data_IF_751598562752
#
_entry.id   IF_751598562752
#
_cell.length_a   1.000
_cell.length_b   1.000
_cell.length_c   1.000
_cell.angle_alpha   90.00
_cell.angle_beta   90.00
_cell.angle_gamma   90.00
#
_symmetry.space_group_name_H-M   'P 1'
#
loop_
_entity.id
_entity.type
_entity.pdbx_description
1 polymer ?
#
# COMPACT_ATOMS: atom_id res chain seq x y z
N UNK A 1 0.96 4.94 13.09
CA UNK A 1 1.63 4.34 12.08
C UNK A 1 1.25 5.19 10.73
N UNK A 2 1.87 6.58 10.41
CA UNK A 2 1.38 7.42 9.59
C UNK A 2 1.07 7.08 8.45
N UNK A 3 0.55 7.81 7.82
CA UNK A 3 0.06 7.20 6.22
C UNK A 3 1.19 7.31 5.19
N UNK A 4 2.71 8.08 5.33
CA UNK A 4 3.92 8.44 4.92
C UNK A 4 4.57 6.87 5.39
N UNK A 5 4.32 6.42 6.13
CA UNK A 5 5.15 5.44 6.07
C UNK A 5 4.46 4.03 5.91
N UNK A 6 3.42 4.43 5.44
CA UNK A 6 3.01 3.37 4.59
C UNK A 6 2.90 3.14 3.48
N UNK A 7 3.12 4.50 2.93
CA UNK A 7 3.18 4.51 1.21
C UNK A 7 4.62 3.92 0.74
N UNK A 8 5.66 5.08 1.60
CA UNK A 8 7.30 4.55 1.62
C UNK A 8 7.47 3.32 1.24
N UNK A 9 6.48 2.54 2.58
CA UNK A 9 6.58 0.87 2.11
C UNK A 9 6.40 -0.07 0.97
N UNK A 10 4.89 0.78 0.32
CA UNK A 10 4.55 0.12 -0.85
C UNK A 10 5.44 0.32 -2.16
N UNK A 11 6.21 1.45 -2.30
CA UNK A 11 6.45 1.76 -3.11
C UNK A 11 7.98 0.87 -3.16
N UNK A 12 8.75 1.04 -1.70
CA UNK A 12 10.24 -0.23 -1.64
C UNK A 12 9.85 -1.19 -2.78
N UNK A 13 8.44 -2.11 -2.51
CA UNK A 13 7.72 -3.29 -2.76
C UNK A 13 7.48 -3.68 -4.42
N UNK A 14 7.42 -1.95 -5.10
CA UNK A 14 7.45 -2.25 -6.27
C UNK A 14 8.58 -1.97 -7.29
N UNK A 15 9.30 -1.53 -6.30
CA UNK A 15 10.71 -1.25 -7.46
C UNK A 15 11.35 -1.87 -6.90
N UNK A 16 11.44 -2.37 -6.15
CA UNK A 16 12.64 -3.66 -5.93
C UNK A 16 12.43 -5.24 -6.50
N UNK A 17 12.64 -5.36 -7.69
CA UNK A 17 11.69 -6.83 -8.94
C UNK A 17 12.12 -8.06 -7.32
N UNK A 18 12.99 -8.19 -6.49
CA UNK A 18 12.67 -9.19 -5.42
C UNK A 18 11.87 -8.85 -4.81
N UNK A 19 11.80 -7.79 -4.06
CA UNK A 19 10.24 -8.36 -3.33
C UNK A 19 9.29 -8.10 -3.99
N UNK A 20 9.01 -7.46 -5.15
CA UNK A 20 7.48 -7.64 -6.20
C UNK A 20 7.88 -9.38 -6.06
N UNK A 21 8.90 -9.98 -6.50
CA UNK A 21 8.83 -11.35 -6.87
C UNK A 21 8.28 -12.39 -5.85
N UNK A 22 8.77 -11.89 -4.07
CA UNK A 22 8.82 -12.84 -3.42
C UNK A 22 7.01 -12.47 -2.92
N UNK A 23 6.47 -11.38 -2.89
CA UNK A 23 5.03 -11.60 -2.86
C UNK A 23 4.02 -11.73 -4.03
N UNK A 24 4.77 -11.66 -4.88
CA UNK A 24 3.65 -12.35 -5.78
C UNK A 24 3.92 -14.26 -6.02
N UNK A 25 5.30 -14.81 -5.37
CA UNK A 25 5.29 -15.99 -4.99
C UNK A 25 4.43 -16.15 -4.03
N UNK A 26 4.58 -14.98 -2.77
CA UNK A 26 3.19 -15.34 -1.68
C UNK A 26 2.10 -15.45 -1.80
N UNK A 27 1.47 -14.74 -2.56
CA UNK A 27 0.06 -14.31 -2.68
C UNK A 27 -0.23 -15.61 -3.61
N UNK A 28 0.58 -15.76 -4.47
CA UNK A 28 0.33 -16.87 -5.76
C UNK A 28 -0.50 -16.07 -6.59
N UNK A 29 0.40 -14.87 -7.05
CA UNK A 29 -0.49 -14.02 -8.20
C UNK A 29 0.60 -13.82 -8.97
N UNK A 30 0.17 -13.35 -10.69
CA UNK A 30 1.18 -13.19 -11.55
C UNK A 30 2.06 -11.99 -10.58
N UNK A 31 3.22 -11.60 -11.43
CA UNK A 31 3.64 -10.02 -11.11
C UNK A 31 3.53 -9.00 -11.43
N UNK A 32 2.66 -9.30 -12.41
CA UNK A 32 2.07 -7.81 -13.13
C UNK A 32 0.23 -7.79 -12.18
N UNK A 33 -0.33 -8.57 -11.54
CA UNK A 33 -1.66 -8.57 -10.53
C UNK A 33 -1.41 -8.14 -9.20
N UNK A 34 0.17 -8.77 -8.58
CA UNK A 34 0.57 -8.08 -7.68
C UNK A 34 0.90 -6.63 -7.59
N UNK A 35 1.61 -5.99 -8.77
CA UNK A 35 1.82 -4.76 -9.09
C UNK A 35 0.60 -3.81 -8.77
N UNK A 36 -0.33 -3.92 -9.97
CA UNK A 36 -1.84 -3.66 -9.41
C UNK A 36 -2.38 -3.63 -8.33
N UNK A 37 -2.07 -4.61 -7.25
CA UNK A 37 -2.88 -4.50 -6.38
C UNK A 37 -2.17 -3.62 -5.35
N UNK A 38 -0.87 -3.81 -5.24
CA UNK A 38 -0.32 -2.51 -4.69
C UNK A 38 -0.41 -1.35 -4.73
N UNK A 39 -0.42 -0.79 -6.36
CA UNK A 39 -1.16 0.16 -6.52
C UNK A 39 -2.28 1.07 -6.39
N UNK A 40 -3.11 -0.16 -6.15
CA UNK A 40 -4.71 -0.01 -5.49
C UNK A 40 -4.89 0.70 -4.28
N UNK A 41 -3.57 0.02 -3.68
CA UNK A 41 -3.30 0.25 -1.78
C UNK A 41 -2.56 1.75 -1.50
N UNK A 42 -2.31 2.53 -2.75
CA UNK A 42 -2.01 3.68 -2.30
C UNK A 42 -2.90 4.34 -2.36
N UNK A 43 -3.85 5.02 -3.16
CA UNK A 43 -4.74 5.77 -3.13
C UNK A 43 -5.46 6.07 -1.62
N UNK A 44 -5.29 5.12 -0.39
CA UNK A 44 -5.95 5.66 0.27
C UNK A 44 -5.37 4.20 1.36
N UNK A 45 -4.06 3.98 1.83
CA UNK A 45 -3.53 3.20 2.78
C UNK A 45 -4.08 3.31 3.83
N UNK A 46 -4.52 4.08 4.58
CA UNK A 46 -4.76 4.11 6.32
C UNK A 46 -6.44 4.34 5.70
N UNK A 47 -7.09 4.21 5.03
CA UNK A 47 -8.64 4.39 4.81
C UNK A 47 -8.74 5.59 5.08
N UNK A 48 -10.45 5.63 4.95
CA UNK A 48 -11.13 7.13 5.33
C UNK A 48 -10.26 8.09 6.27
N UNK A 49 -10.26 9.52 6.33
CA UNK A 49 -9.27 10.11 7.59
C UNK A 49 -10.86 10.29 8.45
N UNK A 50 -10.71 10.25 9.56
CA UNK A 50 -11.37 10.06 10.70
C UNK A 50 -12.71 11.16 10.80
N UNK A 51 -13.95 11.13 11.20
CA UNK A 51 -14.80 12.10 11.27
C UNK A 51 -14.13 13.13 11.98
N UNK A 52 -13.87 14.64 11.95
CA UNK A 52 -13.76 15.26 12.67
C UNK A 52 -14.74 15.93 13.98
N UNK A 53 -14.00 15.71 15.16
CA UNK A 53 -14.41 15.71 16.89
C UNK A 53 -14.99 16.93 16.34
N UNK A 54 -16.46 16.82 17.18
CA UNK A 54 -17.32 17.57 17.34
C UNK A 54 -16.75 18.96 18.52
N UNK A 55 -15.63 18.95 18.50
CA UNK A 55 -15.13 19.83 19.23
C UNK A 55 -13.55 20.51 18.68
N UNK A 56 -13.86 20.83 17.88
CA UNK A 56 -12.86 21.57 16.72
C UNK A 56 -14.18 22.81 16.02
N UNK A 57 -14.88 23.34 16.54
CA UNK A 57 -15.49 24.36 16.43
C UNK A 57 -14.92 25.78 17.29
#
# INVERSE_FOLDING_TARGET
MTSETLESILYLMMSHPGMTSFIAIVENESRARTRYNLLNRMILPCGPPPEKSPLDD
#
